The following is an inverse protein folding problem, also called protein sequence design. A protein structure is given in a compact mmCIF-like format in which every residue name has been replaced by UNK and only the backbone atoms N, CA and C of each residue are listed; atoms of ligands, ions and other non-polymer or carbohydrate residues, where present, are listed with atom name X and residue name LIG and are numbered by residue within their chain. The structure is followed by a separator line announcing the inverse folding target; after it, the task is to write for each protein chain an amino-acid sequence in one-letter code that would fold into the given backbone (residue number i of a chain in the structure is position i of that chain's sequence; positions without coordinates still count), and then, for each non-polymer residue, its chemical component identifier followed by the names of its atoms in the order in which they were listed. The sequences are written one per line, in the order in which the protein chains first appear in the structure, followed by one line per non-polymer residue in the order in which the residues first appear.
data_IF_918062446205
#
_entry.id   IF_918062446205
#
_cell.length_a   1.000
_cell.length_b   1.000
_cell.length_c   1.000
_cell.angle_alpha   90.00
_cell.angle_beta   90.00
_cell.angle_gamma   90.00
#
_symmetry.space_group_name_H-M   'P 1'
#
loop_
_entity.id
_entity.type
_entity.pdbx_description
1 polymer ?
#
# COMPACT_ATOMS: atom_id res chain seq x y z
N UNK A 1 -38.37 14.05 -74.42
CA UNK A 1 -37.26 14.42 -72.88
C UNK A 1 -37.60 14.53 -71.64
N UNK A 2 -38.21 13.63 -71.13
CA UNK A 2 -39.19 13.26 -69.52
C UNK A 2 -38.52 11.76 -69.09
N UNK A 3 -37.40 11.04 -69.63
CA UNK A 3 -37.18 9.50 -69.12
C UNK A 3 -35.57 9.99 -68.53
N UNK A 4 -35.40 10.65 -68.54
CA UNK A 4 -33.61 10.75 -67.98
C UNK A 4 -33.38 11.12 -66.52
N UNK A 5 -34.60 12.13 -66.13
CA UNK A 5 -34.63 12.45 -64.67
C UNK A 5 -34.79 11.27 -63.08
N UNK A 6 -35.31 9.91 -63.53
CA UNK A 6 -35.83 9.26 -62.91
C UNK A 6 -34.62 8.37 -62.40
N UNK A 7 -33.85 8.19 -63.12
CA UNK A 7 -32.81 7.27 -62.81
C UNK A 7 -31.38 7.85 -62.00
N UNK A 8 -31.38 8.94 -61.83
CA UNK A 8 -30.54 9.96 -60.81
C UNK A 8 -30.79 9.68 -59.25
N UNK A 9 -32.06 9.72 -58.86
CA UNK A 9 -32.77 10.22 -57.72
C UNK A 9 -32.72 8.26 -57.07
N UNK A 10 -32.76 7.37 -57.31
CA UNK A 10 -33.08 6.09 -57.24
C UNK A 10 -31.39 5.38 -56.73
N UNK A 11 -30.42 6.22 -57.38
CA UNK A 11 -29.30 6.00 -57.02
C UNK A 11 -28.48 6.55 -55.85
N UNK A 12 -29.03 7.57 -55.27
CA UNK A 12 -28.45 8.95 -54.41
C UNK A 12 -29.21 8.27 -53.17
N UNK A 13 -30.60 7.97 -53.17
CA UNK A 13 -30.92 7.26 -51.61
C UNK A 13 -30.33 6.16 -51.46
N UNK A 14 -29.85 4.90 -52.46
CA UNK A 14 -29.25 3.89 -51.76
C UNK A 14 -28.05 3.89 -51.05
N UNK A 15 -27.25 5.10 -52.06
CA UNK A 15 -26.01 5.33 -50.98
C UNK A 15 -25.96 5.69 -49.30
N UNK A 16 -26.96 6.73 -49.55
CA UNK A 16 -27.42 7.46 -48.01
C UNK A 16 -27.55 5.99 -47.01
N UNK A 17 -28.16 5.22 -47.41
CA UNK A 17 -29.00 4.37 -46.48
C UNK A 17 -28.04 3.25 -46.01
N UNK A 18 -27.12 3.36 -47.00
CA UNK A 18 -25.79 1.77 -46.58
C UNK A 18 -24.59 2.70 -45.80
N UNK A 19 -24.70 4.28 -45.86
CA UNK A 19 -23.79 5.18 -44.89
C UNK A 19 -24.33 4.87 -43.51
N UNK A 20 -25.87 4.83 -43.15
CA UNK A 20 -26.60 4.78 -41.93
C UNK A 20 -26.36 3.41 -41.39
N UNK A 21 -26.30 2.41 -41.75
CA UNK A 21 -26.28 0.64 -41.21
C UNK A 21 -24.84 0.15 -40.43
N UNK A 22 -23.57 1.46 -41.09
CA UNK A 22 -22.66 1.18 -40.40
C UNK A 22 -22.08 1.81 -39.00
N UNK A 23 -23.21 2.39 -38.36
CA UNK A 23 -22.81 3.05 -37.49
C UNK A 23 -23.28 2.65 -36.25
N UNK A 24 -24.57 1.32 -36.60
CA UNK A 24 -24.69 0.43 -34.89
C UNK A 24 -24.24 -0.79 -35.24
N UNK A 25 -23.62 -1.01 -33.67
CA UNK A 25 -23.43 -1.77 -33.25
C UNK A 25 -21.80 -2.68 -32.61
N UNK A 26 -21.22 -1.37 -31.61
CA UNK A 26 -20.78 -1.39 -30.77
C UNK A 26 -21.35 -1.59 -29.69
N UNK A 27 -21.87 -2.61 -29.77
CA UNK A 27 -22.69 -3.66 -28.53
C UNK A 27 -21.52 -3.53 -27.31
N UNK A 28 -21.95 -2.61 -26.15
CA UNK A 28 -21.21 -2.50 -25.16
C UNK A 28 -21.31 -3.64 -24.62
N UNK A 29 -19.85 -4.23 -24.62
CA UNK A 29 -19.53 -5.65 -24.04
C UNK A 29 -19.82 -4.84 -22.60
N UNK A 30 -20.82 -6.26 -22.03
CA UNK A 30 -20.88 -5.58 -20.30
C UNK A 30 -19.51 -5.68 -19.68
N UNK A 31 -19.10 -4.34 -19.04
CA UNK A 31 -18.18 -4.35 -18.45
C UNK A 31 -17.21 -5.59 -17.40
N UNK A 32 -16.12 -5.82 -17.75
CA UNK A 32 -15.42 -6.62 -16.59
C UNK A 32 -15.40 -5.77 -15.61
N UNK A 33 -16.16 -6.69 -14.45
CA UNK A 33 -16.38 -6.42 -13.05
C UNK A 33 -14.32 -6.47 -11.92
N UNK A 34 -13.74 -5.86 -11.61
CA UNK A 34 -13.06 -6.40 -10.58
C UNK A 34 -13.41 -6.22 -9.30
N UNK A 35 -13.59 -6.82 -8.23
CA UNK A 35 -13.71 -6.90 -6.84
C UNK A 35 -12.61 -6.44 -6.31
N UNK A 36 -12.51 -5.34 -5.68
CA UNK A 36 -11.45 -4.56 -4.97
C UNK A 36 -11.31 -4.48 -2.98
N UNK A 37 -10.58 -5.29 -3.18
CA UNK A 37 -10.85 -5.43 -2.06
C UNK A 37 -10.07 -4.54 -0.84
N UNK A 38 -9.94 -4.16 0.44
CA UNK A 38 -9.27 -3.15 1.00
C UNK A 38 -9.78 -3.23 3.32
N UNK A 39 -9.00 -4.12 3.78
CA UNK A 39 -9.14 -3.26 5.52
C UNK A 39 -9.27 -1.98 5.68
N UNK A 40 -8.75 -1.13 4.72
CA UNK A 40 -8.50 0.14 5.19
C UNK A 40 -10.03 1.03 5.15
N UNK A 41 -10.18 1.96 6.14
CA UNK A 41 -11.66 2.50 5.69
C UNK A 41 -11.05 3.61 4.43
N UNK A 42 -11.94 3.76 3.95
CA UNK A 42 -12.30 4.74 2.38
C UNK A 42 -11.82 6.15 2.51
N UNK A 43 -12.10 6.73 3.39
CA UNK A 43 -11.31 8.69 3.79
C UNK A 43 -9.91 7.84 3.51
N UNK A 44 -9.32 7.07 3.99
CA UNK A 44 -7.83 6.75 4.55
C UNK A 44 -6.79 7.30 2.78
N UNK A 45 -6.09 7.74 2.88
CA UNK A 45 -5.07 8.01 1.93
C UNK A 45 -4.28 6.82 1.09
N UNK A 46 -4.27 5.65 1.42
CA UNK A 46 -3.74 4.16 1.14
C UNK A 46 -5.00 3.73 0.06
N UNK A 47 -6.11 4.32 1.10
CA UNK A 47 -7.46 3.54 -0.05
C UNK A 47 -8.12 4.59 -1.06
N UNK A 48 -8.01 6.02 -0.97
CA UNK A 48 -7.63 6.66 -1.93
C UNK A 48 -7.03 6.62 -2.91
N UNK A 49 -5.63 6.10 -2.13
CA UNK A 49 -4.67 5.51 -3.91
C UNK A 49 -5.03 4.41 -4.71
N UNK A 50 -5.56 3.50 -3.73
CA UNK A 50 -6.36 2.46 -4.83
C UNK A 50 -7.21 2.94 -5.30
N UNK A 51 -7.88 3.35 -4.94
CA UNK A 51 -9.21 4.16 -5.73
C UNK A 51 -9.04 5.03 -7.05
N UNK A 52 -7.97 5.37 -6.96
CA UNK A 52 -7.19 6.11 -7.73
C UNK A 52 -6.78 5.55 -8.87
N UNK A 53 -5.75 4.18 -8.72
CA UNK A 53 -5.25 3.08 -9.14
C UNK A 53 -6.64 2.47 -10.11
N UNK A 54 -7.99 2.43 -9.33
CA UNK A 54 -8.97 1.93 -10.07
C UNK A 54 -9.54 2.87 -11.24
N UNK A 55 -9.94 3.94 -10.86
CA UNK A 55 -10.41 4.82 -11.82
C UNK A 55 -9.32 5.65 -13.15
N UNK A 56 -7.92 5.19 -13.07
CA UNK A 56 -7.42 5.37 -14.24
C UNK A 56 -7.29 4.02 -14.79
N UNK A 57 -7.34 2.58 -14.70
CA UNK A 57 -7.71 1.07 -15.45
C UNK A 57 -9.36 1.72 -16.11
N UNK A 58 -10.24 1.81 -15.05
CA UNK A 58 -11.85 2.46 -15.94
C UNK A 58 -11.70 3.18 -16.64
N UNK A 59 -10.62 4.15 -16.65
CA UNK A 59 -10.43 5.98 -17.56
C UNK A 59 -10.02 4.94 -18.78
N UNK A 60 -8.95 4.02 -18.91
CA UNK A 60 -8.12 3.89 -20.18
C UNK A 60 -7.84 2.72 -20.78
N UNK A 61 -9.33 1.95 -20.31
CA UNK A 61 -9.51 0.84 -20.71
C UNK A 61 -11.21 1.34 -21.43
N UNK A 62 -11.79 2.54 -21.32
CA UNK A 62 -12.70 3.50 -21.87
C UNK A 62 -14.11 2.77 -21.05
N UNK A 63 -14.19 2.33 -20.00
CA UNK A 63 -15.17 1.54 -18.96
C UNK A 63 -15.78 -0.04 -19.36
N UNK A 64 -14.67 -0.48 -20.25
CA UNK A 64 -15.02 -1.71 -20.27
C UNK A 64 -14.09 -2.66 -19.33
N UNK A 65 -12.94 -2.41 -18.35
CA UNK A 65 -13.25 -2.74 -16.77
C UNK A 65 -13.80 -1.71 -15.86
N UNK A 66 -14.33 -2.59 -14.40
CA UNK A 66 -15.18 -1.57 -13.80
C UNK A 66 -14.55 -1.91 -12.08
N UNK A 67 -14.39 -1.22 -11.52
CA UNK A 67 -13.46 -1.49 -10.07
C UNK A 67 -14.41 -1.34 -8.94
N UNK A 68 -15.13 -2.34 -8.28
CA UNK A 68 -15.90 -2.25 -7.51
C UNK A 68 -15.19 -2.86 -5.68
N UNK A 69 -14.95 -1.90 -5.32
CA UNK A 69 -14.46 -1.38 -3.83
C UNK A 69 -15.23 -1.77 -2.86
N UNK A 70 -14.51 -2.86 -1.85
CA UNK A 70 -15.08 -3.37 -0.95
C UNK A 70 -13.75 -2.85 0.19
N UNK A 71 -14.18 -1.73 1.28
CA UNK A 71 -13.72 -1.44 2.16
C UNK A 71 -14.10 -2.07 3.58
N UNK A 72 -13.05 -1.47 4.51
CA UNK A 72 -13.22 -1.64 6.21
C UNK A 72 -13.44 -3.26 6.18
N UNK A 73 -12.40 -4.40 5.70
CA UNK A 73 -12.75 -5.93 6.00
C UNK A 73 -13.76 -6.31 4.87
N UNK A 74 -15.00 -5.11 4.37
CA UNK A 74 -16.32 -5.97 3.81
C UNK A 74 -16.36 -6.77 2.67
N UNK A 75 -15.46 -7.31 2.50
CA UNK A 75 -15.07 -8.60 1.40
C UNK A 75 -13.87 -9.28 2.22
N UNK A 76 -12.98 -8.57 2.46
CA UNK A 76 -11.97 -9.44 3.25
C UNK A 76 -11.49 -9.14 4.68
N UNK A 77 -10.85 -10.39 6.28
CA UNK A 77 -10.28 -9.76 6.98
C UNK A 77 -9.11 -9.57 6.84
N UNK A 78 -8.51 -8.59 7.81
CA UNK A 78 -7.07 -8.13 7.98
C UNK A 78 -6.04 -9.23 7.84
N UNK A 79 -4.91 -9.33 6.68
CA UNK A 79 -4.15 -10.53 6.82
C UNK A 79 -4.55 -11.74 6.24
N UNK A 80 -6.10 -11.65 5.59
CA UNK A 80 -6.15 -12.44 4.62
C UNK A 80 -6.19 -12.25 2.91
N UNK A 81 -5.68 -10.99 2.99
CA UNK A 81 -5.97 -10.46 1.41
C UNK A 81 -5.15 -11.16 0.12
N UNK A 82 -3.95 -12.40 0.91
CA UNK A 82 -2.97 -12.52 -0.15
C UNK A 82 -4.06 -14.03 -0.71
N UNK A 83 -4.29 -14.63 0.39
CA UNK A 83 -5.32 -15.91 0.10
C UNK A 83 -6.40 -15.76 -0.45
N UNK A 84 -7.12 -14.77 -0.44
CA UNK A 84 -8.43 -14.48 -0.48
C UNK A 84 -8.03 -13.80 -2.17
N UNK A 85 -7.56 -13.40 -2.43
CA UNK A 85 -6.94 -12.92 -3.97
C UNK A 85 -6.92 -14.04 -4.33
N UNK A 86 -5.58 -15.10 -4.00
CA UNK A 86 -5.33 -16.64 -4.65
C UNK A 86 -6.51 -17.14 -4.89
N UNK A 87 -7.40 -16.71 -4.39
CA UNK A 87 -8.67 -17.45 -4.28
C UNK A 87 -10.10 -17.37 -4.85
N UNK A 88 -9.74 -16.28 -5.37
CA UNK A 88 -10.60 -15.95 -6.41
C UNK A 88 -11.70 -14.63 -5.32
N UNK A 89 -11.79 -14.63 -4.19
CA UNK A 89 -12.58 -14.18 -3.47
C UNK A 89 -13.00 -13.24 -3.65
N UNK A 90 -11.48 -12.07 -3.57
CA UNK A 90 -10.87 -10.76 -4.25
C UNK A 90 -10.23 -10.86 -5.68
N UNK A 91 -10.43 -10.10 -6.64
CA UNK A 91 -9.97 -9.93 -7.96
C UNK A 91 -8.36 -9.22 -7.13
N UNK A 92 -8.75 -8.57 -7.19
CA UNK A 92 -7.44 -7.50 -6.69
C UNK A 92 -7.70 -6.99 -5.18
N UNK A 93 -6.73 -7.09 -4.17
CA UNK A 93 -6.45 -6.61 -2.68
C UNK A 93 -5.17 -5.53 -2.33
N UNK A 94 -5.16 -4.72 -1.60
CA UNK A 94 -4.52 -4.02 -0.97
C UNK A 94 -4.59 -5.33 0.47
N UNK A 95 -2.75 -5.68 0.11
CA UNK A 95 -2.01 -6.64 1.22
C UNK A 95 -1.37 -5.91 2.38
N UNK A 96 -1.41 -6.73 3.24
CA UNK A 96 -0.09 -6.04 4.31
C UNK A 96 0.46 -7.35 4.60
N UNK A 97 2.31 -7.79 4.40
CA UNK A 97 2.85 -8.70 4.41
C UNK A 97 3.14 -9.31 5.28
N UNK A 98 2.93 -8.29 6.95
CA UNK A 98 3.56 -7.89 8.30
C UNK A 98 2.63 -9.17 8.97
N UNK A 99 1.41 -9.39 8.21
CA UNK A 99 0.25 -10.25 9.21
C UNK A 99 0.91 -11.84 8.78
N UNK A 100 1.46 -11.94 7.70
CA UNK A 100 1.92 -13.42 7.36
C UNK A 100 3.30 -13.34 6.88
N UNK A 101 4.51 -12.62 7.61
CA UNK A 101 5.57 -12.33 6.85
C UNK A 101 6.33 -13.98 6.48
N UNK A 102 5.88 -15.45 6.51
CA UNK A 102 6.89 -16.41 6.37
C UNK A 102 6.12 -16.87 4.81
N UNK A 103 5.01 -15.94 4.07
CA UNK A 103 4.05 -16.08 2.96
C UNK A 103 5.04 -15.39 1.80
N UNK A 104 5.44 -14.28 2.30
CA UNK A 104 6.40 -13.49 1.05
C UNK A 104 7.39 -12.80 1.87
N UNK A 105 8.62 -13.79 2.43
CA UNK A 105 9.53 -13.19 3.46
C UNK A 105 10.19 -12.01 2.66
N UNK A 106 10.40 -11.72 1.19
CA UNK A 106 11.38 -10.86 0.59
C UNK A 106 11.27 -9.72 1.12
N UNK A 107 9.47 -9.29 0.48
CA UNK A 107 9.07 -8.23 0.87
C UNK A 107 9.04 -7.21 1.82
N UNK A 108 9.19 -8.60 3.21
CA UNK A 108 9.22 -8.00 4.70
C UNK A 108 10.78 -7.28 5.08
N UNK A 109 12.06 -7.23 3.52
CA UNK A 109 12.90 -6.48 3.66
C UNK A 109 12.85 -4.89 4.11
N UNK A 110 11.23 -4.29 3.21
CA UNK A 110 10.98 -2.95 3.01
C UNK A 110 10.01 -2.47 4.26
N UNK A 111 10.27 -3.23 5.73
CA UNK A 111 9.98 -3.52 6.97
C UNK A 111 11.57 -2.74 7.79
N UNK A 112 12.24 -3.12 7.32
CA UNK A 112 13.44 -2.78 7.79
C UNK A 112 13.53 -1.38 8.32
N UNK A 113 13.13 -0.82 9.55
CA UNK A 113 13.79 0.60 10.14
C UNK A 113 15.38 0.96 9.43
N UNK A 114 15.41 2.43 10.03
CA UNK A 114 16.75 3.32 9.74
C UNK A 114 17.41 3.27 8.59
N UNK A 115 16.60 3.00 7.53
CA UNK A 115 17.09 2.60 6.39
C UNK A 115 16.44 4.48 5.44
N UNK A 116 15.66 4.55 5.26
CA UNK A 116 15.37 5.75 4.91
C UNK A 116 14.23 6.34 5.57
N UNK A 117 13.50 7.89 5.12
CA UNK A 117 12.48 8.40 5.47
C UNK A 117 11.21 8.41 3.87
N UNK A 118 11.98 7.90 3.09
CA UNK A 118 11.18 8.24 1.55
C UNK A 118 10.75 7.04 1.55
N UNK A 119 9.08 7.13 1.38
CA UNK A 119 8.24 5.86 1.10
C UNK A 119 7.92 5.20 -0.31
N UNK A 120 8.65 6.19 -1.20
CA UNK A 120 8.52 6.30 -2.82
C UNK A 120 9.67 5.01 -3.13
N UNK A 121 10.90 5.87 -2.23
CA UNK A 121 12.43 5.12 -2.50
C UNK A 121 12.30 3.87 -2.37
N UNK A 122 11.78 3.52 -1.20
CA UNK A 122 11.02 1.70 -0.59
C UNK A 122 10.30 1.07 -1.87
N UNK A 123 9.26 1.69 -2.08
CA UNK A 123 8.32 1.05 -2.91
C UNK A 123 9.00 0.96 -4.36
N UNK A 124 10.00 1.83 -4.97
CA UNK A 124 10.26 1.79 -6.25
C UNK A 124 12.16 0.67 -6.12
N UNK A 125 12.47 0.65 -5.09
CA UNK A 125 13.47 -0.63 -4.97
C UNK A 125 13.34 -1.82 -4.78
N UNK A 126 11.59 -1.80 -4.16
CA UNK A 126 11.09 -3.41 -4.23
C UNK A 126 10.42 -3.70 -5.43
N UNK A 127 10.28 -2.61 -6.36
CA UNK A 127 9.31 -2.65 -8.03
C UNK A 127 10.65 -3.41 -8.53
N UNK A 128 11.81 -2.67 -8.39
CA UNK A 128 13.00 -3.23 -9.45
C UNK A 128 13.36 -4.43 -8.68
N UNK A 129 13.43 -4.72 -7.75
CA UNK A 129 13.56 -5.90 -7.42
C UNK A 129 12.46 -7.10 -7.55
N UNK A 130 10.96 -6.62 -7.48
CA UNK A 130 10.85 -7.90 -8.16
C UNK A 130 10.63 -8.17 -9.69
N UNK A 131 11.10 -7.50 -10.35
CA UNK A 131 11.71 -7.93 -11.54
C UNK A 131 13.20 -8.19 -12.20
N UNK A 132 14.14 -8.00 -10.98
CA UNK A 132 15.22 -8.60 -10.93
C UNK A 132 15.08 -9.92 -10.00
N UNK A 133 14.62 -10.10 -9.35
CA UNK A 133 14.40 -11.70 -8.77
C UNK A 133 13.18 -12.46 -8.73
N UNK A 134 13.82 -13.87 -9.57
CA UNK A 134 12.62 -14.86 -9.62
C UNK A 134 12.24 -15.28 -8.58
N UNK A 135 12.80 -15.65 -7.86
CA UNK A 135 12.72 -16.38 -6.21
C UNK A 135 11.44 -15.22 -5.62
N UNK A 136 11.54 -13.93 -5.73
CA UNK A 136 10.44 -13.06 -5.12
C UNK A 136 9.26 -13.18 -5.65
N UNK A 137 9.37 -13.24 -6.97
CA UNK A 137 8.18 -13.11 -7.85
C UNK A 137 7.44 -14.79 -7.00
N UNK A 138 8.09 -15.87 -7.42
CA UNK A 138 7.62 -17.17 -6.62
C UNK A 138 7.02 -17.24 -5.52
N UNK A 139 7.06 -16.17 -4.47
CA UNK A 139 6.02 -16.05 -3.23
C UNK A 139 5.42 -15.98 -3.59
N UNK A 140 4.50 -14.90 -4.16
CA UNK A 140 3.25 -14.54 -4.95
C UNK A 140 2.62 -15.68 -5.72
N UNK A 141 3.43 -16.15 -6.86
CA UNK A 141 2.96 -17.48 -7.50
C UNK A 141 2.33 -18.37 -7.06
N UNK A 142 3.11 -18.38 -6.16
CA UNK A 142 2.25 -20.10 -4.90
C UNK A 142 1.08 -19.70 -4.33
N UNK A 143 0.91 -18.65 -4.62
CA UNK A 143 -0.96 -18.24 -4.05
C UNK A 143 -1.68 -17.66 -5.13
N UNK A 144 -1.37 -18.44 -6.14
CA UNK A 144 -2.08 -17.49 -7.46
C UNK A 144 -2.54 -15.96 -7.57
N UNK A 145 -1.31 -15.57 -6.90
CA UNK A 145 -1.36 -13.96 -6.72
C UNK A 145 -0.11 -13.31 -7.65
N UNK A 146 0.02 -12.29 -8.08
CA UNK A 146 0.88 -10.96 -8.89
C UNK A 146 0.97 -9.74 -8.08
N UNK A 147 2.35 -9.37 -7.68
CA UNK A 147 2.26 -8.01 -7.19
C UNK A 147 1.64 -6.98 -8.20
N UNK A 148 1.04 -6.19 -8.59
CA UNK A 148 0.58 -5.27 -9.38
C UNK A 148 1.41 -3.87 -9.05
N UNK A 149 1.56 -3.15 -7.85
CA UNK A 149 2.51 -2.21 -7.29
C UNK A 149 2.57 -2.72 -6.24
N UNK A 150 4.09 -2.19 -5.37
CA UNK A 150 3.93 -1.23 -4.19
C UNK A 150 3.31 -0.05 -3.71
N UNK A 151 2.69 0.09 -2.55
CA UNK A 151 2.18 1.30 -2.23
C UNK A 151 3.17 1.73 -1.29
N UNK A 152 3.78 2.88 -1.73
CA UNK A 152 4.36 3.86 -0.62
C UNK A 152 3.70 4.23 0.83
N UNK A 153 4.57 3.94 1.70
CA UNK A 153 3.78 3.92 3.19
C UNK A 153 4.70 4.72 3.84
N UNK A 154 4.07 6.03 4.37
CA UNK A 154 4.75 7.08 5.06
C UNK A 154 5.67 6.71 6.30
N UNK A 155 6.19 7.11 6.92
CA UNK A 155 7.49 6.95 7.98
C UNK A 155 6.10 6.85 9.09
N UNK A 156 6.53 6.30 9.69
CA UNK A 156 6.23 5.24 10.80
C UNK A 156 5.96 5.84 12.21
N UNK A 157 4.98 6.31 12.86
CA UNK A 157 4.95 6.77 14.26
C UNK A 157 4.74 5.99 15.97
N UNK A 158 5.22 6.47 16.50
CA UNK A 158 4.02 5.91 17.99
C UNK A 158 3.16 6.90 18.75
N UNK A 159 2.28 6.02 18.52
CA UNK A 159 1.18 6.50 19.13
C UNK A 159 0.75 5.82 20.69
N UNK A 160 0.54 6.81 21.54
CA UNK A 160 0.21 6.21 22.30
C UNK A 160 -0.88 7.40 23.65
N UNK A 161 -1.07 6.77 24.91
CA UNK A 161 -2.14 7.37 25.83
C UNK A 161 -1.87 8.31 26.69
N UNK A 162 -0.25 7.61 27.10
CA UNK A 162 0.57 8.49 27.88
C UNK A 162 1.59 9.20 27.58
N UNK A 163 2.38 10.20 27.86
CA UNK A 163 3.77 11.03 27.29
C UNK A 163 4.73 9.75 27.15
N UNK A 164 5.26 10.19 25.86
CA UNK A 164 7.08 9.12 25.58
C UNK A 164 7.73 10.40 25.09
N UNK A 165 8.96 10.77 25.93
CA UNK A 165 9.93 11.30 25.47
C UNK A 165 11.48 11.02 25.09
N UNK A 166 11.53 9.84 25.41
CA UNK A 166 12.47 8.92 25.27
C UNK A 166 12.34 7.47 25.05
N UNK A 167 13.15 6.52 25.10
CA UNK A 167 12.73 5.24 25.02
C UNK A 167 12.22 4.27 26.13
N UNK A 168 12.97 5.36 26.88
CA UNK A 168 12.99 4.57 28.63
C UNK A 168 11.29 4.81 29.39
N UNK A 169 11.12 5.10 28.50
CA UNK A 169 9.22 5.50 29.04
C UNK A 169 8.53 4.34 28.35
N UNK A 170 9.27 3.55 27.56
CA UNK A 170 8.39 2.20 27.25
C UNK A 170 8.72 1.19 27.60
N UNK A 171 9.49 1.65 28.90
CA UNK A 171 9.91 0.23 29.64
C UNK A 171 8.79 -0.43 30.18
N UNK A 172 8.22 -1.29 30.20
CA UNK A 172 6.63 -2.09 31.10
C UNK A 172 6.04 -2.35 30.06
N UNK A 173 5.84 -0.90 29.47
CA UNK A 173 4.25 -0.93 28.58
C UNK A 173 3.96 -1.85 27.42
N UNK A 174 2.97 -2.28 27.45
CA UNK A 174 2.23 -2.78 26.41
C UNK A 174 2.09 -2.23 24.84
N UNK A 175 2.83 -2.47 23.98
CA UNK A 175 2.43 -2.00 22.92
C UNK A 175 2.11 -2.47 21.55
N UNK A 176 1.57 -1.83 20.61
CA UNK A 176 1.03 -3.07 19.45
C UNK A 176 2.41 -2.77 18.44
N UNK A 177 2.71 -4.00 18.17
CA UNK A 177 3.64 -3.83 17.24
C UNK A 177 3.31 -5.07 15.95
N UNK A 178 4.27 -5.00 14.72
CA UNK A 178 3.96 -6.00 13.88
C UNK A 178 5.24 -6.35 13.52
N UNK A 179 5.69 -7.25 12.91
CA UNK A 179 6.82 -7.63 12.24
C UNK A 179 7.87 -7.21 12.85
N UNK A 180 8.97 -6.91 12.13
CA UNK A 180 10.44 -6.50 12.92
C UNK A 180 10.25 -5.51 13.69
N UNK A 181 9.45 -4.41 14.15
CA UNK A 181 8.98 -3.83 15.21
C UNK A 181 9.03 -4.60 16.41
N UNK A 182 8.26 -5.59 16.49
CA UNK A 182 8.12 -6.29 17.69
C UNK A 182 9.68 -6.54 18.67
N UNK A 183 10.51 -7.14 17.73
CA UNK A 183 11.79 -7.01 18.24
C UNK A 183 12.51 -5.81 18.45
N UNK A 184 12.13 -4.66 18.08
CA UNK A 184 12.85 -3.04 18.29
C UNK A 184 12.15 -3.09 19.98
N UNK A 185 10.57 -3.17 20.04
CA UNK A 185 10.15 -2.49 21.02
C UNK A 185 10.38 -3.79 22.02
N UNK A 186 10.39 -4.66 22.24
CA UNK A 186 11.05 -5.96 23.16
C UNK A 186 12.43 -5.29 23.71
N UNK A 187 13.60 -5.07 23.13
CA UNK A 187 14.97 -4.50 23.27
C UNK A 187 14.76 -3.01 23.84
N UNK A 188 13.43 -2.37 23.84
CA UNK A 188 13.48 -1.02 24.36
C UNK A 188 12.76 -1.31 25.52
N UNK A 189 12.60 -2.70 26.14
CA UNK A 189 11.83 -3.37 27.24
C UNK A 189 10.37 -3.23 27.47
N UNK A 190 9.95 -2.53 26.09
CA UNK A 190 8.29 -3.11 26.31
C UNK A 190 7.85 -4.24 26.01
N UNK A 191 6.47 -4.48 26.10
CA UNK A 191 6.03 -5.63 25.93
C UNK A 191 5.31 -5.64 24.38
N UNK A 192 5.53 -6.12 23.39
CA UNK A 192 4.68 -6.06 22.31
C UNK A 192 3.63 -6.80 22.29
N UNK A 193 2.48 -6.82 21.39
CA UNK A 193 1.42 -7.03 21.06
C UNK A 193 0.91 -6.90 19.71
N UNK A 194 0.81 -7.98 19.38
CA UNK A 194 0.39 -8.20 17.35
C UNK A 194 -1.15 -8.69 17.76
N UNK A 195 -1.54 -7.08 17.06
CA UNK A 195 -3.20 -6.52 17.07
C UNK A 195 -3.31 -6.44 15.68
N UNK A 196 -4.35 -6.93 14.48
CA UNK A 196 -4.48 -6.27 13.22
C UNK A 196 -5.02 -4.81 13.60
N UNK A 197 -4.88 -3.98 12.53
CA UNK A 197 -4.95 -2.55 12.33
C UNK A 197 -6.47 -2.31 13.35
N UNK A 198 -7.42 -3.10 12.77
CA UNK A 198 -9.02 -2.71 12.99
C UNK A 198 -9.23 -2.31 14.19
N UNK A 199 -8.91 -3.33 15.37
CA UNK A 199 -8.64 -3.89 16.49
C UNK A 199 -7.67 -2.77 17.28
N UNK A 200 -7.57 -1.74 17.01
CA UNK A 200 -5.97 -1.00 17.98
C UNK A 200 -6.83 -0.36 18.71
N UNK A 201 -8.30 0.40 17.86
CA UNK A 201 -8.93 0.97 19.08
C UNK A 201 -9.51 0.62 19.86
N UNK A 202 -10.18 -0.44 19.79
CA UNK A 202 -10.75 -1.36 21.10
C UNK A 202 -9.42 -1.68 22.03
N UNK A 203 -8.83 -1.89 21.96
CA UNK A 203 -7.65 -2.57 22.65
C UNK A 203 -7.18 -1.48 23.24
N UNK A 204 -6.70 -0.29 22.48
CA UNK A 204 -6.62 1.13 23.23
C UNK A 204 -7.87 1.39 24.77
N UNK A 205 -8.80 1.49 24.08
CA UNK A 205 -9.93 1.61 24.84
C UNK A 205 -10.09 0.81 26.03
N UNK A 206 -10.04 -0.11 25.96
CA UNK A 206 -10.04 -1.14 26.92
C UNK A 206 -8.71 -1.18 27.81
N UNK A 207 -7.63 -0.97 27.56
CA UNK A 207 -6.39 -0.53 28.32
C UNK A 207 -5.69 -2.11 27.65
N UNK A 208 -5.68 -2.93 26.85
CA UNK A 208 -5.24 -3.79 26.81
C UNK A 208 -3.96 -3.72 26.14
N UNK A 209 -3.44 -2.70 25.64
CA UNK A 209 -2.19 -1.84 25.31
C UNK A 209 -2.63 -0.44 25.49
N UNK A 210 -1.20 0.16 25.73
CA UNK A 210 -0.69 1.63 26.21
C UNK A 210 -0.60 2.42 24.94
N UNK A 211 -0.18 1.58 24.40
CA UNK A 211 0.06 2.57 22.79
C UNK A 211 0.20 1.44 21.72
N UNK A 212 0.82 2.25 20.31
CA UNK A 212 0.94 1.36 18.96
C UNK A 212 1.40 1.96 18.53
N UNK A 213 2.18 1.35 17.34
CA UNK A 213 3.21 1.44 15.86
C UNK A 213 2.87 0.51 14.48
N UNK A 214 3.85 0.81 13.53
CA UNK A 214 3.34 0.66 12.80
C UNK A 214 2.22 1.23 11.73
N UNK A 215 2.10 2.80 11.74
CA UNK A 215 1.25 3.12 11.86
C UNK A 215 2.09 4.59 11.28
N UNK A 216 1.67 5.21 10.02
CA UNK A 216 1.77 6.77 9.89
C UNK A 216 0.44 7.28 10.16
N UNK A 217 1.09 8.83 10.45
CA UNK A 217 0.45 10.12 10.63
C UNK A 217 -1.10 10.09 10.51
N UNK A 218 -0.85 9.82 8.96
CA UNK A 218 -2.30 9.69 8.07
C UNK A 218 -3.38 9.07 7.95
N UNK A 219 -3.22 8.10 8.79
CA UNK A 219 -3.84 7.15 9.34
C UNK A 219 -4.44 6.56 10.82
N UNK A 220 -3.95 7.96 11.53
CA UNK A 220 -4.59 8.05 12.73
C UNK A 220 -5.97 8.19 12.71
N UNK A 221 -6.37 8.98 11.53
CA UNK A 221 -7.86 9.83 11.72
C UNK A 221 -8.93 8.70 11.49
N UNK A 222 -8.01 8.30 10.36
CA UNK A 222 -9.10 6.66 9.54
C UNK A 222 -9.61 5.72 10.55
N UNK A 223 -8.61 5.17 11.20
CA UNK A 223 -8.96 4.40 12.39
C UNK A 223 -9.06 5.38 13.66
N UNK A 224 -9.68 6.53 13.95
CA UNK A 224 -10.40 7.40 15.10
C UNK A 224 -9.04 6.93 16.06
N UNK A 225 -7.70 6.86 15.78
CA UNK A 225 -7.28 6.36 17.01
C UNK A 225 -6.38 7.54 17.71
N UNK A 226 -7.25 8.87 17.28
CA UNK A 226 -6.36 9.96 18.13
C UNK A 226 -7.97 10.51 18.99
N UNK A 227 -8.65 9.61 19.35
CA UNK A 227 -9.48 9.61 20.28
C UNK A 227 -8.98 8.85 21.94
N UNK A 228 -8.71 8.22 21.41
CA UNK A 228 -8.25 7.13 22.59
C UNK A 228 -6.26 7.68 22.73
N UNK A 229 -5.87 7.94 22.11
CA UNK A 229 -4.46 7.85 22.67
C UNK A 229 -3.91 9.69 21.58
N UNK A 230 -3.12 10.31 22.81
CA UNK A 230 -3.21 11.86 22.49
C UNK A 230 -1.53 12.09 22.36
N UNK A 231 -0.91 11.08 22.01
CA UNK A 231 0.57 11.73 22.51
C UNK A 231 0.86 10.81 21.26
N UNK A 232 1.87 11.66 20.37
CA UNK A 232 2.33 10.95 18.69
C UNK A 232 3.72 11.55 18.92
N UNK A 233 4.98 10.53 18.53
CA UNK A 233 6.08 10.61 18.75
C UNK A 233 6.88 10.32 17.50
N UNK A 234 7.74 10.63 16.54
CA UNK A 234 8.55 10.48 15.40
C UNK A 234 9.35 10.10 15.90
N UNK A 235 10.19 8.68 16.15
CA UNK A 235 11.14 8.28 16.78
C UNK A 235 12.07 8.05 16.14
N UNK A 236 12.21 8.36 14.74
CA UNK A 236 13.23 8.52 13.93
C UNK A 236 13.48 6.61 13.56
N UNK A 237 12.36 6.04 13.36
CA UNK A 237 12.42 4.22 12.90
C UNK A 237 12.30 4.85 10.98
N UNK A 238 11.61 5.67 10.37
CA UNK A 238 11.31 6.05 9.34
C UNK A 238 10.47 4.98 8.71
N UNK A 239 10.49 4.75 7.50
CA UNK A 239 9.57 4.05 6.83
C UNK A 239 9.55 2.58 7.81
N UNK A 240 8.42 1.68 7.43
CA UNK A 240 7.99 0.77 8.29
C UNK A 240 7.67 -0.41 7.71
N UNK A 241 6.42 -0.24 7.07
CA UNK A 241 5.36 -0.82 6.60
C UNK A 241 5.60 -1.28 4.58
N UNK A 242 5.40 -1.80 3.94
CA UNK A 242 5.11 -2.05 2.52
C UNK A 242 3.57 -2.70 2.36
N UNK A 243 2.70 -2.11 1.95
CA UNK A 243 1.66 -2.46 1.42
C UNK A 243 1.28 -2.67 0.14
N UNK A 244 0.68 -3.37 0.05
CA UNK A 244 0.78 -4.22 -1.91
C UNK A 244 -0.42 -4.25 -2.05
N UNK A 245 -0.45 -3.79 -3.85
CA UNK A 245 -1.59 -4.17 -4.43
C UNK A 245 -1.53 -5.17 -5.37
N UNK A 246 -1.89 -6.44 -4.69
CA UNK A 246 -1.58 -8.04 -4.94
C UNK A 246 -3.18 -8.13 -6.36
N UNK A 247 -3.15 -8.98 -7.46
CA UNK A 247 -4.11 -8.91 -8.62
C UNK A 247 -3.98 -10.85 -8.25
N UNK A 248 -5.66 -11.63 -8.76
CA UNK A 248 -5.51 -12.68 -8.71
C UNK A 248 -4.70 -13.06 -10.28
N UNK A 249 -3.67 -13.76 -10.10
CA UNK A 249 -2.95 -14.60 -11.32
C UNK A 249 -3.45 -14.79 -12.28
N UNK A 250 -4.69 -15.61 -12.10
CA UNK A 250 -5.45 -16.76 -13.14
C UNK A 250 -6.74 -15.49 -13.62
N UNK A 251 -7.42 -14.80 -12.89
CA UNK A 251 -8.21 -13.78 -13.47
C UNK A 251 -7.49 -12.39 -14.49
N UNK A 252 -6.21 -12.33 -13.65
CA UNK A 252 -5.46 -11.19 -14.77
C UNK A 252 -5.28 -12.01 -16.44
N UNK A 253 -4.87 -12.70 -16.09
CA UNK A 253 -4.34 -14.09 -17.69
C UNK A 253 -5.63 -14.31 -18.38
N UNK A 254 -6.83 -14.23 -17.30
CA UNK A 254 -7.96 -14.39 -18.83
C UNK A 254 -8.54 -13.52 -18.79
N UNK A 255 -8.29 -11.94 -18.49
CA UNK A 255 -8.30 -10.30 -19.29
C UNK A 255 -7.81 -10.53 -20.72
N UNK A 256 -8.80 -9.98 -21.33
CA UNK A 256 -8.32 -9.52 -22.95
C UNK A 256 -6.43 -8.99 -22.61
N UNK A 257 -5.70 -9.45 -23.66
CA UNK A 257 -4.30 -8.79 -24.21
C UNK A 257 -3.96 -7.48 -23.90
N UNK A 258 -4.98 -6.37 -24.49
CA UNK A 258 -4.81 -5.01 -24.66
C UNK A 258 -5.64 -4.45 -23.17
N UNK A 259 -6.43 -4.84 -22.55
CA UNK A 259 -6.31 -4.81 -20.76
C UNK A 259 -5.48 -5.17 -20.26
N UNK A 260 -4.70 -6.14 -20.17
CA UNK A 260 -3.77 -6.79 -19.53
C UNK A 260 -2.55 -5.75 -19.57
N UNK A 261 -2.66 -4.91 -20.96
CA UNK A 261 -1.61 -3.81 -21.34
C UNK A 261 -1.72 -2.98 -20.66
N UNK A 262 -2.80 -2.33 -20.77
CA UNK A 262 -3.39 -1.05 -19.85
C UNK A 262 -3.20 -1.09 -18.36
N UNK A 263 -3.39 -2.15 -17.76
CA UNK A 263 -3.53 -2.28 -16.80
C UNK A 263 -1.93 -2.13 -16.28
N UNK A 264 -1.09 -3.11 -16.94
CA UNK A 264 0.38 -2.90 -16.36
C UNK A 264 1.13 -1.60 -16.51
N UNK A 265 0.24 -0.67 -17.91
CA UNK A 265 1.27 1.07 -17.97
C UNK A 265 0.58 1.85 -16.64
N UNK A 266 -0.83 1.38 -16.08
CA UNK A 266 -1.25 1.95 -14.86
C UNK A 266 -0.48 1.35 -13.53
N UNK A 267 0.00 0.69 -13.65
CA UNK A 267 0.75 -0.26 -12.39
C UNK A 267 2.15 0.78 -12.41
N UNK A 268 3.03 0.66 -13.27
CA UNK A 268 4.44 1.98 -13.51
C UNK A 268 3.96 2.99 -13.04
N UNK A 269 3.04 3.35 -13.11
CA UNK A 269 2.57 5.00 -12.56
C UNK A 269 2.25 5.02 -11.04
N UNK A 270 1.60 3.62 -10.98
CA UNK A 270 0.46 3.51 -9.53
C UNK A 270 1.57 4.50 -8.00
N UNK A 271 3.04 3.96 -8.33
CA UNK A 271 3.69 4.65 -7.10
C UNK A 271 3.48 6.29 -7.17
N UNK A 272 3.86 7.14 -8.49
CA UNK A 272 3.71 8.49 -8.18
C UNK A 272 2.23 8.78 -8.22
N UNK A 273 0.84 8.39 -8.60
CA UNK A 273 -0.30 8.24 -8.06
C UNK A 273 -0.44 8.35 -6.66
N UNK A 274 -0.10 7.64 -5.73
CA UNK A 274 -0.28 7.42 -4.53
C UNK A 274 0.49 8.54 -3.82
N UNK A 275 1.59 8.88 -4.45
CA UNK A 275 2.71 10.43 -3.89
C UNK A 275 2.01 11.53 -4.19
N UNK A 276 0.85 11.39 -5.25
CA UNK A 276 0.08 12.78 -5.68
C UNK A 276 -1.26 12.68 -4.82
N UNK A 277 -1.90 11.75 -4.24
CA UNK A 277 -2.48 11.71 -3.11
C UNK A 277 -2.12 12.01 -1.55
N UNK A 278 -0.91 11.27 -0.88
CA UNK A 278 0.05 12.45 -0.38
C UNK A 278 0.03 13.69 0.02
N UNK A 279 0.92 14.06 -1.33
CA UNK A 279 0.67 15.52 -0.77
C UNK A 279 -0.26 16.48 -0.90
N UNK A 280 -1.49 15.79 -1.74
CA UNK A 280 -2.89 16.39 -1.78
C UNK A 280 -3.68 16.65 -0.22
N UNK A 281 -3.51 15.32 0.42
CA UNK A 281 -3.99 14.72 1.53
C UNK A 281 -3.71 15.42 2.90
N UNK A 282 -2.72 15.52 2.72
CA UNK A 282 -1.61 15.90 3.91
C UNK A 282 -2.24 16.64 5.02
N UNK A 283 -2.42 17.98 4.42
CA UNK A 283 -3.27 18.98 5.55
C UNK A 283 -4.27 18.08 6.33
N UNK A 284 -5.83 17.37 5.18
CA UNK A 284 -6.68 16.72 5.72
C UNK A 284 -6.36 15.87 7.18
N UNK A 285 -4.96 15.22 7.10
CA UNK A 285 -5.27 14.11 8.04
C UNK A 285 -4.00 14.86 9.21
N UNK A 286 -3.22 15.75 9.33
CA UNK A 286 -2.80 16.72 10.33
C UNK A 286 -3.81 17.71 10.93
N UNK A 287 -4.07 18.61 10.26
CA UNK A 287 -5.45 19.75 11.10
C UNK A 287 -6.28 19.44 12.05
N UNK A 288 -7.00 18.22 11.85
CA UNK A 288 -8.14 17.39 12.67
C UNK A 288 -7.22 17.12 14.41
N UNK A 289 -5.95 16.35 14.24
CA UNK A 289 -5.35 15.84 15.09
C UNK A 289 -4.58 17.21 16.15
N UNK A 290 -4.02 18.13 15.35
CA UNK A 290 -4.11 19.38 16.30
C UNK A 290 -5.31 19.72 17.07
N UNK A 291 -6.57 20.32 16.30
CA UNK A 291 -8.16 20.60 16.97
C UNK A 291 -8.31 19.46 17.90
N UNK A 292 -7.91 18.27 17.93
CA UNK A 292 -8.13 17.58 18.69
C UNK A 292 -7.24 17.18 20.46
N UNK A 293 -6.35 18.25 20.23
CA UNK A 293 -5.80 18.44 21.15
C UNK A 293 -4.42 17.46 21.21
N UNK A 294 -4.24 16.86 20.24
CA UNK A 294 -3.26 15.78 20.10
C UNK A 294 -1.65 16.73 20.28
N UNK A 295 -0.55 15.67 20.97
CA UNK A 295 0.82 16.22 21.33
C UNK A 295 1.69 15.50 20.61
N UNK A 296 2.42 16.60 19.98
CA UNK A 296 3.44 16.08 18.92
C UNK A 296 4.79 15.71 19.79
N UNK A 297 5.61 14.85 19.33
CA UNK A 297 6.87 14.91 19.91
C UNK A 297 7.84 14.40 19.11
N UNK A 298 9.24 14.67 18.78
CA UNK A 298 9.97 14.14 17.72
C UNK A 298 11.44 13.93 18.62
N UNK A 299 11.89 12.80 18.61
CA UNK A 299 13.10 12.37 19.46
C UNK A 299 14.23 13.23 18.87
N UNK A 300 14.90 13.43 20.31
CA UNK A 300 16.38 13.97 19.35
C UNK A 300 16.95 13.24 18.84
N UNK A 301 18.05 13.91 17.71
CA UNK A 301 19.04 13.47 16.59
C UNK A 301 19.35 12.17 17.43
N UNK A 302 19.92 12.33 18.65
CA UNK A 302 20.93 11.46 19.68
C UNK A 302 20.35 10.22 20.28
N UNK A 303 19.21 10.73 20.59
CA UNK A 303 18.12 9.55 20.57
C UNK A 303 17.53 8.55 19.30
N UNK A 304 17.27 9.50 18.12
CA UNK A 304 16.90 8.67 17.45
C UNK A 304 18.25 8.00 16.77
N UNK A 305 19.40 8.40 16.49
CA UNK A 305 20.96 7.56 16.57
C UNK A 305 20.93 6.64 17.52
N UNK A 306 20.95 6.71 18.93
CA UNK A 306 20.99 5.64 19.70
C UNK A 306 19.71 4.01 19.35
N UNK A 307 18.75 4.46 19.14
CA UNK A 307 17.79 3.39 18.69
C UNK A 307 18.47 2.82 17.26
N UNK A 308 18.54 3.68 16.23
CA UNK A 308 19.26 3.04 15.64
C UNK A 308 20.79 2.06 15.68
N UNK A 309 21.72 2.41 16.62
CA UNK A 309 22.97 2.02 16.78
C UNK A 309 22.61 0.72 17.51
N UNK A 310 21.63 0.79 18.70
CA UNK A 310 21.16 -0.62 19.17
C UNK A 310 20.29 -1.77 18.84
N UNK A 311 19.35 -0.90 17.50
CA UNK A 311 18.05 -2.26 17.02
C UNK A 311 18.43 -2.43 16.00
N UNK A 312 18.99 -1.54 14.74
CA UNK A 312 19.54 -1.50 13.12
C UNK A 312 20.38 -2.77 12.68
N UNK A 313 21.48 -2.45 13.17
CA UNK A 313 22.45 -3.84 12.81
C UNK A 313 21.85 -5.20 12.93
N UNK A 314 21.47 -5.39 14.06
CA UNK A 314 20.83 -6.91 14.60
C UNK A 314 19.29 -7.02 13.85
N UNK A 315 18.40 -6.35 13.51
CA UNK A 315 17.36 -6.57 12.68
C UNK A 315 18.21 -6.49 11.42
N UNK A 316 18.97 -5.74 10.55
CA UNK A 316 19.31 -6.01 9.46
C UNK A 316 19.57 -7.31 8.78
N UNK A 317 21.10 -7.76 10.01
CA UNK A 317 21.54 -8.97 10.18
C UNK A 317 20.51 -10.01 10.00
N UNK A 318 19.56 -10.02 11.33
CA UNK A 318 18.67 -11.10 12.07
C UNK A 318 17.74 -10.97 10.38
N UNK A 319 17.50 -10.59 9.14
CA UNK A 319 16.21 -10.46 8.80
C UNK A 319 16.95 -11.19 7.30
N UNK A 320 18.91 -10.68 7.22
CA UNK A 320 19.22 -11.92 6.14
C UNK A 320 19.37 -13.13 6.42
N UNK A 321 19.65 -13.39 7.74
CA UNK A 321 19.84 -14.80 8.39
C UNK A 321 18.48 -15.78 8.52
N UNK A 322 17.30 -15.10 8.74
CA UNK A 322 15.88 -15.44 8.42
C UNK A 322 15.52 -16.01 7.50
N UNK A 323 15.83 -15.35 6.53
CA UNK A 323 15.75 -15.21 5.14
C UNK A 323 16.55 -16.21 3.75
N UNK A 324 17.93 -16.70 4.56
CA UNK A 324 18.88 -17.87 3.80
C UNK A 324 17.97 -18.76 3.23
N UNK A 325 16.93 -19.07 3.97
CA UNK A 325 16.32 -20.48 3.71
C UNK A 325 15.86 -20.31 1.85
N UNK A 326 15.40 -19.15 1.98
CA UNK A 326 14.88 -18.44 0.59
C UNK A 326 15.31 -18.20 -0.79
N UNK A 327 16.54 -18.22 -0.77
CA UNK A 327 18.12 -17.58 -1.55
C UNK A 327 18.76 -17.10 -0.69
N UNK A 328 19.30 -16.10 -1.92
CA UNK A 328 20.35 -15.55 -1.98
C UNK A 328 20.07 -13.86 -0.77
N UNK A 329 19.43 -14.20 0.59
CA UNK A 329 18.67 -13.05 1.28
C UNK A 329 20.27 -12.15 1.30
N UNK A 330 21.38 -11.78 1.55
CA UNK A 330 22.49 -10.92 1.81
C UNK A 330 22.71 -9.95 0.64
N UNK A 331 22.36 -10.79 -0.76
CA UNK A 331 22.94 -10.24 -2.38
C UNK A 331 21.61 -9.33 -2.21
N UNK A 332 20.35 -10.60 -1.91
CA UNK A 332 19.05 -9.55 -2.02
C UNK A 332 18.87 -8.23 -1.17
N UNK A 333 19.58 -8.15 -0.04
CA UNK A 333 19.49 -6.84 1.04
C UNK A 333 20.74 -6.08 0.55
N UNK A 334 21.57 -6.35 -0.10
CA UNK A 334 22.30 -5.47 -0.65
C UNK A 334 22.36 -4.71 -2.02
N UNK A 335 21.42 -5.68 -2.80
CA UNK A 335 20.66 -4.78 -3.88
C UNK A 335 19.68 -4.01 -3.21
N UNK A 336 18.94 -4.33 -2.68
CA UNK A 336 17.72 -3.24 -1.70
C UNK A 336 18.39 -1.55 -0.89
N UNK A 337 19.32 -1.84 -0.59
CA UNK A 337 20.00 -1.01 0.09
C UNK A 337 20.41 0.23 -0.94
N UNK A 338 21.20 -0.77 -2.00
CA UNK A 338 21.46 0.07 -3.29
C UNK A 338 20.01 0.66 -3.84
N UNK A 339 19.56 0.80 -3.99
CA UNK A 339 18.12 0.46 -4.75
C UNK A 339 17.57 1.82 -4.60
N UNK A 340 16.92 1.61 -2.67
CA UNK A 340 16.78 2.75 -1.93
C UNK A 340 17.77 3.91 -2.25
N UNK A 341 18.93 3.95 -2.07
CA UNK A 341 20.12 4.63 -1.78
C UNK A 341 19.88 5.40 -3.51
N UNK A 342 20.04 4.80 -4.50
CA UNK A 342 19.56 5.58 -5.75
C UNK A 342 18.52 5.88 -6.24
N UNK A 343 16.91 5.62 -5.32
CA UNK A 343 15.96 6.58 -5.71
C UNK A 343 15.32 7.37 -4.55
N UNK A 344 16.42 7.25 -3.54
CA UNK A 344 16.10 8.53 -2.42
C UNK A 344 15.67 10.11 -3.13
N UNK A 345 17.16 10.44 -3.85
CA UNK A 345 17.45 11.68 -4.24
C UNK A 345 16.28 12.55 -4.59
N UNK A 346 15.61 11.59 -5.50
CA UNK A 346 14.30 12.03 -6.45
C UNK A 346 13.12 11.60 -6.16
N UNK A 347 12.94 11.69 -4.55
CA UNK A 347 11.71 11.78 -3.27
C UNK A 347 11.25 13.14 -3.39
N UNK A 348 9.86 13.37 -3.84
CA UNK A 348 9.56 14.58 -3.08
C UNK A 348 9.02 14.71 -1.83
N UNK A 349 8.45 13.71 -0.98
CA UNK A 349 8.06 13.25 0.03
C UNK A 349 8.94 14.08 1.24
N UNK A 350 7.74 14.79 1.72
CA UNK A 350 7.98 15.78 2.59
C UNK A 350 7.02 14.88 3.91
N UNK A 351 7.61 14.58 5.40
CA UNK A 351 7.31 14.37 6.36
C UNK A 351 6.15 15.30 6.87
N UNK A 352 4.85 14.95 7.16
CA UNK A 352 4.06 15.34 7.81
C UNK A 352 4.07 15.92 9.14
N UNK A 353 4.70 15.03 9.76
CA UNK A 353 5.13 15.13 11.42
C UNK A 353 4.83 16.58 12.14
N UNK A 354 4.08 17.23 13.00
CA UNK A 354 4.24 18.24 13.41
C UNK A 354 5.86 18.66 14.16
N UNK A 355 6.57 19.49 13.98
CA UNK A 355 7.74 19.93 14.85
C UNK A 355 7.56 20.77 15.75
#
# INVERSE_FOLDING_TARGET
MKKLLVVGMVGLGLILVSLFFTLDSAKSATPIVLKCASMTPRDMPVALGFEVWGKEVEKRTNGRVKCEFYWSQALVKAGDELRATGAGIADVAIETPSYHPSETPFVTIGELGFVTTKPDAVARALAQLLTESPPFREQYDRHNAMVVSFVPFPPNILGSTKPVKASEDLKGKKIRALGLLNEVFAKLGATPVAIPAPEIYEALSRGVIEGYTGFPLNAVKGFKLHEVAKYYVDFGYGNYLVQEIVFNKSKFSSLPPDIQKIIEEVNKETIDLYMNVYAKEEQRYVTPLKEASCNFYTFPASESDRLKNLAGPAMWNGWVEKNKKYGSSQEFFNRFMELVKKYEPSSKYANPFPK
#
